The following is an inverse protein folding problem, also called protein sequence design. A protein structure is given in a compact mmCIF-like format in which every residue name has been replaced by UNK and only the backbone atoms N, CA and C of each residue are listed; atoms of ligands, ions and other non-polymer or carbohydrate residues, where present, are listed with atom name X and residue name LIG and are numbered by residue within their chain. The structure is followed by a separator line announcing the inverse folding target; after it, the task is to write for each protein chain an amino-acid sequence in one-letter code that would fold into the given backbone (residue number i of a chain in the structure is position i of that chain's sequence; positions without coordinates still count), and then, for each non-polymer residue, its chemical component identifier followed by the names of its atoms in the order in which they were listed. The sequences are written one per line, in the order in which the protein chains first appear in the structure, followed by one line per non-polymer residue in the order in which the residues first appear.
data_IF_209804590623
#
_entry.id   IF_209804590623
#
_cell.length_a   1.000
_cell.length_b   1.000
_cell.length_c   1.000
_cell.angle_alpha   90.00
_cell.angle_beta   90.00
_cell.angle_gamma   90.00
#
_symmetry.space_group_name_H-M   'P 1'
#
loop_
_entity.id
_entity.type
_entity.pdbx_description
1 polymer ?
#
# COMPACT_ATOMS: atom_id res chain seq x y z
N UNK A 1 -11.26 -22.46 9.86
CA UNK A 1 -11.88 -21.30 9.78
C UNK A 1 -11.94 -20.70 8.29
N UNK A 2 -10.98 -20.11 7.60
CA UNK A 2 -10.43 -19.88 6.57
C UNK A 2 -11.65 -20.15 5.41
N UNK A 3 -11.38 -21.81 5.12
CA UNK A 3 -12.21 -22.39 4.54
C UNK A 3 -14.01 -22.68 4.91
N UNK A 4 -14.32 -22.81 5.61
CA UNK A 4 -15.56 -22.90 5.97
C UNK A 4 -16.09 -21.21 5.62
N UNK A 5 -15.58 -20.35 6.05
CA UNK A 5 -15.83 -18.90 5.62
C UNK A 5 -16.25 -18.99 4.23
N UNK A 6 -15.08 -19.11 3.24
CA UNK A 6 -15.50 -19.57 1.62
C UNK A 6 -16.29 -20.49 1.40
N UNK A 7 -16.82 -21.50 2.08
CA UNK A 7 -17.91 -22.07 1.50
C UNK A 7 -19.15 -21.33 2.05
N UNK A 8 -19.43 -20.54 3.14
CA UNK A 8 -20.51 -19.78 3.24
C UNK A 8 -20.80 -18.94 2.32
N UNK A 9 -19.82 -17.99 1.83
CA UNK A 9 -19.91 -17.30 0.68
C UNK A 9 -20.29 -17.63 -0.32
N UNK A 10 -20.00 -18.78 -0.65
CA UNK A 10 -19.68 -20.23 -1.92
C UNK A 10 -21.61 -20.23 -1.75
N UNK A 11 -22.16 -20.66 -0.57
CA UNK A 11 -23.55 -20.92 -0.93
C UNK A 11 -24.61 -19.78 -1.20
N UNK A 12 -23.90 -18.26 -0.75
CA UNK A 12 -24.93 -17.23 -0.99
C UNK A 12 -24.36 -16.84 -2.44
N UNK A 13 -23.67 -16.49 -2.82
CA UNK A 13 -23.42 -15.61 -4.12
C UNK A 13 -22.69 -16.47 -5.66
N UNK A 14 -22.40 -18.21 -5.17
CA UNK A 14 -22.06 -19.05 -6.27
C UNK A 14 -20.20 -19.17 -5.73
N UNK A 15 -19.86 -20.26 -6.62
CA UNK A 15 -18.30 -20.39 -6.61
C UNK A 15 -17.29 -19.14 -7.43
N UNK A 16 -16.45 -18.48 -6.77
CA UNK A 16 -15.91 -17.34 -7.48
C UNK A 16 -14.67 -18.14 -8.83
N UNK A 17 -14.87 -17.08 -9.49
CA UNK A 17 -13.64 -17.19 -10.56
C UNK A 17 -12.51 -17.29 -9.97
N UNK A 18 -12.08 -16.22 -9.22
CA UNK A 18 -10.93 -16.11 -8.52
C UNK A 18 -10.63 -15.62 -7.14
N UNK A 19 -9.54 -15.43 -6.58
CA UNK A 19 -9.79 -15.06 -5.26
C UNK A 19 -8.56 -14.45 -5.47
N UNK A 20 -8.42 -13.04 -4.96
CA UNK A 20 -7.05 -12.04 -4.82
C UNK A 20 -6.89 -11.83 -3.39
N UNK A 21 -5.42 -12.43 -2.91
CA UNK A 21 -5.63 -12.29 -1.36
C UNK A 21 -3.76 -11.78 -1.16
N UNK A 22 -3.37 -11.22 0.62
CA UNK A 22 -2.36 -11.52 0.63
C UNK A 22 -1.86 -12.89 0.86
N UNK A 23 -0.73 -12.96 0.65
CA UNK A 23 0.10 -14.45 1.00
C UNK A 23 0.01 -14.86 2.62
N UNK A 24 -0.76 -14.61 3.55
CA UNK A 24 -0.87 -14.98 4.86
C UNK A 24 -0.56 -16.83 4.77
N UNK A 25 -0.18 -16.84 5.95
CA UNK A 25 0.07 -18.79 5.85
C UNK A 25 -1.39 -19.17 5.69
N UNK A 26 -2.04 -18.85 7.11
CA UNK A 26 -3.83 -19.14 7.22
C UNK A 26 -4.29 -18.98 6.11
N UNK A 27 -5.01 -18.04 5.49
CA UNK A 27 -5.11 -17.61 4.39
C UNK A 27 -4.86 -18.48 3.27
N UNK A 28 -3.13 -18.12 2.76
CA UNK A 28 -2.98 -18.93 1.57
C UNK A 28 -3.51 -20.95 1.59
N UNK A 29 -3.01 -21.49 2.92
CA UNK A 29 -3.91 -22.85 3.13
C UNK A 29 -5.13 -22.80 3.10
N UNK A 30 -6.00 -22.23 3.56
CA UNK A 30 -7.79 -22.05 3.81
C UNK A 30 -7.94 -21.91 2.38
N UNK A 31 -7.37 -21.50 1.70
CA UNK A 31 -7.84 -20.96 -0.06
C UNK A 31 -7.01 -22.41 -0.85
N UNK A 32 -6.00 -22.93 -0.37
CA UNK A 32 -5.53 -23.78 -1.46
C UNK A 32 -6.47 -25.68 -0.81
N UNK A 33 -6.97 -25.10 0.52
CA UNK A 33 -7.99 -26.82 0.79
C UNK A 33 -8.91 -26.21 0.01
N UNK A 34 -9.79 -25.05 0.23
CA UNK A 34 -10.80 -24.57 -0.82
C UNK A 34 -10.98 -24.93 -2.23
N UNK A 35 -9.57 -24.51 -2.69
CA UNK A 35 -9.08 -25.31 -4.22
C UNK A 35 -9.02 -26.46 -4.72
N UNK A 36 -9.47 -27.72 -3.50
CA UNK A 36 -8.93 -29.37 -3.87
C UNK A 36 -10.73 -29.57 -3.87
N UNK A 37 -11.63 -28.86 -3.62
CA UNK A 37 -12.97 -28.70 -3.62
C UNK A 37 -13.89 -27.90 -4.99
N UNK A 38 -12.78 -27.13 -5.59
CA UNK A 38 -12.61 -26.90 -6.73
C UNK A 38 -11.74 -25.63 -7.50
N UNK A 39 -11.36 -26.88 -8.10
CA UNK A 39 -9.63 -26.67 -9.03
C UNK A 39 -9.87 -25.97 -9.60
N UNK A 40 -10.74 -25.46 -10.31
CA UNK A 40 -11.18 -23.94 -11.23
C UNK A 40 -10.82 -23.06 -10.71
N UNK A 41 -10.85 -22.33 -9.75
CA UNK A 41 -10.21 -21.42 -9.17
C UNK A 41 -9.12 -21.01 -8.85
N UNK A 42 -8.86 -19.62 -9.73
CA UNK A 42 -7.55 -19.05 -9.63
C UNK A 42 -7.42 -18.25 -8.61
N UNK A 43 -6.35 -18.56 -7.90
CA UNK A 43 -5.56 -18.05 -6.44
C UNK A 43 -4.03 -17.26 -6.90
N UNK A 44 -4.67 -15.72 -6.72
CA UNK A 44 -3.98 -14.59 -7.03
C UNK A 44 -3.04 -14.34 -5.36
N UNK A 45 -1.51 -13.89 -5.46
CA UNK A 45 -1.36 -13.49 -4.62
C UNK A 45 -1.14 -12.20 -4.96
N UNK A 46 -1.57 -11.66 -4.13
CA UNK A 46 -1.65 -9.58 -4.29
C UNK A 46 -0.33 -9.20 -4.08
N UNK A 47 -0.08 -8.82 -5.79
CA UNK A 47 0.99 -7.76 -5.91
C UNK A 47 1.79 -6.93 -5.03
N UNK A 48 0.64 -6.06 -5.07
CA UNK A 48 1.44 -5.16 -3.77
C UNK A 48 1.92 -5.97 -2.79
N UNK A 49 1.34 -6.85 -2.06
CA UNK A 49 2.23 -7.55 -1.12
C UNK A 49 3.42 -8.24 -1.37
N UNK A 50 3.00 -8.54 -2.62
CA UNK A 50 4.04 -9.42 -2.91
C UNK A 50 5.59 -9.04 -2.73
N UNK A 51 4.89 -7.57 -3.66
CA UNK A 51 6.42 -6.96 -4.05
C UNK A 51 7.08 -6.26 -2.88
N UNK A 52 5.91 -5.78 -1.48
CA UNK A 52 6.78 -5.61 -0.72
C UNK A 52 6.97 -6.50 0.82
N UNK A 53 6.81 -7.77 0.61
CA UNK A 53 7.60 -8.91 0.96
C UNK A 53 8.68 -9.16 0.51
N UNK A 54 8.76 -8.97 -1.15
CA UNK A 54 10.05 -9.33 -1.58
C UNK A 54 10.99 -8.19 -0.76
N UNK A 55 11.10 -6.75 -1.08
CA UNK A 55 11.83 -5.42 -1.10
C UNK A 55 12.14 -5.78 0.63
N UNK A 56 10.90 -6.41 1.81
CA UNK A 56 11.16 -6.41 2.89
C UNK A 56 12.09 -7.41 3.39
N UNK A 57 11.99 -8.73 2.16
CA UNK A 57 13.30 -9.98 2.81
C UNK A 57 14.74 -8.77 2.41
N UNK A 58 14.72 -8.29 1.16
CA UNK A 58 15.99 -7.97 0.98
C UNK A 58 16.73 -7.17 2.02
N UNK A 59 15.66 -6.09 2.38
CA UNK A 59 15.86 -4.67 2.91
C UNK A 59 16.18 -4.90 4.59
N UNK A 60 15.15 -5.82 4.80
CA UNK A 60 15.57 -5.97 6.44
C UNK A 60 17.00 -7.37 6.81
N UNK A 61 17.48 -7.88 5.86
CA UNK A 61 18.88 -8.35 5.91
C UNK A 61 19.90 -7.46 5.58
N UNK A 62 19.72 -6.54 5.07
CA UNK A 62 20.51 -5.46 4.78
C UNK A 62 21.02 -4.47 5.73
N UNK A 63 22.41 -4.49 6.49
CA UNK A 63 22.73 -3.95 7.39
C UNK A 63 22.96 -2.37 7.48
N UNK A 64 23.46 -2.02 5.87
CA UNK A 64 23.41 -0.61 5.31
C UNK A 64 21.83 -0.36 5.51
N UNK A 65 20.80 -1.19 5.01
CA UNK A 65 19.63 -0.14 5.11
C UNK A 65 19.03 0.15 6.18
N UNK A 66 19.31 -0.72 7.42
CA UNK A 66 19.07 -0.97 9.05
C UNK A 66 19.80 0.37 9.41
N UNK A 67 20.64 0.42 9.15
CA UNK A 67 21.85 1.84 9.69
C UNK A 67 21.18 3.18 9.31
N UNK A 68 21.01 3.12 8.09
CA UNK A 68 20.80 3.73 7.44
C UNK A 68 18.86 4.90 7.91
N UNK A 69 18.48 3.56 8.74
CA UNK A 69 17.19 3.65 9.25
C UNK A 69 17.29 4.32 10.44
N UNK A 70 18.20 4.50 11.27
CA UNK A 70 18.69 4.86 12.15
C UNK A 70 19.05 6.17 12.68
N UNK A 71 20.12 5.87 11.50
CA UNK A 71 20.44 7.71 11.11
C UNK A 71 19.55 8.53 10.83
N UNK A 72 18.44 8.08 10.01
CA UNK A 72 17.17 8.72 9.52
C UNK A 72 16.39 9.30 10.77
N UNK A 73 16.50 8.41 12.20
CA UNK A 73 15.80 8.67 12.90
C UNK A 73 16.25 9.53 13.84
N UNK A 74 17.65 9.03 14.21
CA UNK A 74 18.13 10.15 15.10
C UNK A 74 18.14 11.20 14.11
N UNK A 75 18.41 11.70 12.92
CA UNK A 75 18.47 12.81 12.05
C UNK A 75 17.26 13.71 12.48
N UNK A 76 15.74 13.36 12.31
CA UNK A 76 14.86 13.81 13.02
C UNK A 76 14.28 14.45 13.81
N UNK A 77 15.02 13.44 14.42
CA UNK A 77 14.94 14.13 16.41
C UNK A 77 15.91 15.44 16.64
N UNK A 78 16.89 15.68 16.29
CA UNK A 78 18.17 16.69 15.51
C UNK A 78 16.97 17.84 15.27
N UNK A 79 16.31 17.69 14.28
CA UNK A 79 15.97 18.77 13.46
C UNK A 79 14.70 19.19 13.90
N UNK A 80 13.76 18.49 14.18
CA UNK A 80 12.43 18.78 14.41
C UNK A 80 12.11 19.88 15.28
N UNK A 81 13.39 20.70 15.86
CA UNK A 81 13.03 21.94 16.80
C UNK A 81 14.33 23.19 16.34
N UNK A 82 14.52 22.93 15.07
CA UNK A 82 15.62 23.89 14.31
C UNK A 82 15.51 24.47 13.23
N UNK A 83 15.91 25.22 12.89
CA UNK A 83 15.58 26.30 11.67
C UNK A 83 15.72 25.06 10.42
N UNK A 84 16.30 24.21 10.34
CA UNK A 84 16.31 23.01 9.18
C UNK A 84 15.53 22.00 9.75
N UNK A 85 14.21 22.45 10.20
CA UNK A 85 13.40 21.22 10.28
C UNK A 85 12.78 20.84 9.37
N UNK A 86 12.16 21.39 8.05
CA UNK A 86 11.94 21.03 6.97
C UNK A 86 12.61 20.52 6.17
N UNK A 87 14.41 20.00 6.28
CA UNK A 87 14.64 19.33 5.65
C UNK A 87 14.86 17.60 6.32
N UNK A 88 13.90 17.58 7.58
CA UNK A 88 13.68 16.84 8.79
C UNK A 88 13.21 14.95 7.67
N UNK A 89 14.08 14.13 7.77
CA UNK A 89 13.34 12.60 6.88
C UNK A 89 11.71 12.75 7.32
N UNK A 90 11.27 12.26 6.66
CA UNK A 90 9.49 11.77 6.47
C UNK A 90 9.72 10.57 7.59
N UNK A 91 8.79 10.93 8.35
CA UNK A 91 8.18 9.62 9.13
C UNK A 91 7.80 8.66 8.64
N UNK A 92 8.17 7.24 9.23
CA UNK A 92 7.81 6.00 8.37
C UNK A 92 6.45 5.16 9.39
N UNK A 93 5.82 4.63 9.39
CA UNK A 93 4.41 3.42 10.22
C UNK A 93 5.31 2.97 10.17
N UNK A 94 5.15 2.26 11.43
CA UNK A 94 5.54 0.45 11.61
C UNK A 94 5.24 -0.53 10.93
N UNK A 95 4.07 -0.70 10.75
CA UNK A 95 3.00 -1.53 10.09
C UNK A 95 2.63 -1.41 8.62
N UNK A 96 3.51 -0.39 7.92
CA UNK A 96 3.58 -0.45 6.29
C UNK A 96 4.66 0.40 5.31
N UNK A 97 5.81 0.03 6.42
CA UNK A 97 7.01 0.45 6.17
C UNK A 97 7.78 0.15 4.55
N UNK A 98 7.78 -0.93 4.48
CA UNK A 98 7.89 -1.55 2.95
C UNK A 98 7.05 -1.54 1.37
N UNK A 99 6.10 -0.80 2.09
CA UNK A 99 4.53 0.40 1.08
C UNK A 99 5.35 1.48 0.83
N UNK A 100 6.19 1.76 1.48
CA UNK A 100 6.28 2.99 1.71
C UNK A 100 7.86 3.53 1.55
N UNK A 101 8.95 2.45 1.07
CA UNK A 101 10.34 2.43 0.95
C UNK A 101 10.85 3.86 -0.07
N UNK A 102 10.30 4.06 -0.77
CA UNK A 102 10.31 5.21 -1.36
C UNK A 102 10.30 6.73 -0.60
N UNK A 103 9.99 6.86 0.34
CA UNK A 103 9.64 7.92 1.10
C UNK A 103 10.86 8.38 1.24
N UNK A 104 11.94 7.76 2.13
CA UNK A 104 12.52 7.48 2.87
C UNK A 104 13.88 7.95 1.45
N UNK A 105 14.07 6.69 1.03
CA UNK A 105 14.97 6.98 -0.14
C UNK A 105 14.62 8.31 -1.24
N UNK A 106 13.70 8.78 -1.77
CA UNK A 106 13.51 9.97 -2.40
C UNK A 106 13.52 11.42 -1.63
N UNK A 107 13.01 11.09 -0.31
CA UNK A 107 14.07 12.16 0.09
C UNK A 107 15.50 12.45 0.35
N UNK A 108 16.06 11.33 0.86
CA UNK A 108 17.54 11.19 0.83
C UNK A 108 18.24 12.03 -0.45
N UNK A 109 17.77 11.06 -1.79
CA UNK A 109 18.12 11.19 -2.84
C UNK A 109 18.12 12.79 -3.79
N UNK A 110 16.59 13.21 -3.13
CA UNK A 110 16.22 14.65 -3.27
C UNK A 110 17.25 15.47 -2.65
N UNK A 111 17.23 15.18 -1.69
CA UNK A 111 18.34 16.07 -0.55
C UNK A 111 19.89 16.08 -0.70
N UNK A 112 20.41 15.09 -1.40
CA UNK A 112 21.89 15.05 -2.46
C UNK A 112 21.97 15.67 -3.12
N UNK A 113 20.79 15.25 -4.11
CA UNK A 113 20.79 16.46 -5.28
C UNK A 113 19.95 18.17 -5.33
N UNK A 114 20.13 18.68 -4.12
CA UNK A 114 19.94 20.03 -4.07
C UNK A 114 20.69 20.52 -3.95
N UNK A 115 20.85 21.76 -4.63
CA UNK A 115 21.63 22.91 -4.69
C UNK A 115 21.73 23.31 -3.47
N UNK A 116 23.14 23.60 -2.64
CA UNK A 116 23.62 24.31 -1.29
C UNK A 116 22.85 26.07 -1.33
N UNK A 117 22.88 26.27 -2.62
CA UNK A 117 22.66 27.72 -2.76
C UNK A 117 21.09 27.86 -1.97
N UNK A 118 20.31 26.83 -3.24
CA UNK A 118 18.38 26.67 -3.05
C UNK A 118 18.37 26.64 -1.29
N UNK A 119 18.82 25.72 -0.62
CA UNK A 119 19.25 25.75 0.58
C UNK A 119 19.21 26.98 1.57
N UNK A 120 20.19 28.32 1.53
CA UNK A 120 20.81 28.88 1.67
C UNK A 120 19.85 29.78 1.76
N UNK A 121 19.03 30.19 0.29
CA UNK A 121 18.01 30.94 -0.32
C UNK A 121 16.53 30.35 0.64
N UNK A 122 16.71 29.45 1.27
CA UNK A 122 15.53 29.09 2.34
C UNK A 122 15.58 29.68 3.85
N UNK A 123 16.77 30.62 4.11
CA UNK A 123 16.73 31.32 5.27
C UNK A 123 17.46 31.84 5.13
N UNK A 124 16.69 33.60 4.52
CA UNK A 124 17.80 34.42 4.37
C UNK A 124 18.28 34.71 5.38
N UNK A 125 17.74 34.70 7.21
CA UNK A 125 18.08 35.48 7.88
C UNK A 125 19.11 34.99 8.83
N UNK A 126 19.85 33.98 8.49
CA UNK A 126 20.71 33.54 8.72
C UNK A 126 22.23 33.46 7.82
N UNK A 127 23.11 34.08 8.73
CA UNK A 127 24.40 33.39 8.14
C UNK A 127 24.72 32.42 7.49
N UNK A 128 25.02 32.52 5.73
CA UNK A 128 25.40 31.44 4.95
C UNK A 128 26.06 30.31 5.42
N UNK A 129 27.26 31.07 6.31
CA UNK A 129 28.39 30.09 6.89
C UNK A 129 27.79 29.35 8.17
N UNK A 130 27.30 30.20 8.82
CA UNK A 130 26.16 29.04 9.85
C UNK A 130 26.00 28.36 9.18
N UNK A 131 24.67 28.22 8.35
CA UNK A 131 23.80 27.37 7.65
C UNK A 131 24.38 26.32 7.25
N UNK A 132 25.53 26.59 6.35
CA UNK A 132 26.63 25.52 5.77
C UNK A 132 26.94 24.45 7.30
N UNK A 133 27.68 25.09 7.59
CA UNK A 133 27.97 24.45 8.87
C UNK A 133 26.70 23.30 9.56
N UNK A 134 26.07 23.75 9.67
CA UNK A 134 24.84 23.20 10.72
C UNK A 134 24.35 22.01 9.44
N UNK A 135 24.24 22.16 8.44
CA UNK A 135 24.20 21.07 7.12
C UNK A 135 24.83 20.21 7.13
N UNK A 136 26.30 20.66 7.08
CA UNK A 136 27.24 19.57 7.23
C UNK A 136 27.33 18.64 8.38
N UNK A 137 26.87 19.23 9.48
CA UNK A 137 26.84 18.71 10.58
C UNK A 137 25.90 17.67 11.10
N UNK A 138 24.68 17.80 10.22
CA UNK A 138 23.48 17.36 10.93
C UNK A 138 23.56 16.28 9.49
N UNK A 139 23.67 16.57 8.28
CA UNK A 139 23.22 15.95 6.87
C UNK A 139 24.13 15.29 6.17
N UNK A 140 25.56 15.69 6.41
CA UNK A 140 26.69 14.89 5.58
C UNK A 140 26.97 13.65 5.32
N UNK A 141 26.64 13.00 6.54
CA UNK A 141 26.21 11.60 6.71
C UNK A 141 25.65 10.76 5.50
N UNK A 142 24.47 11.21 4.77
CA UNK A 142 23.92 11.17 3.48
C UNK A 142 24.69 10.80 2.68
N UNK A 143 26.13 11.41 2.49
CA UNK A 143 26.96 11.48 1.41
C UNK A 143 27.16 9.52 1.50
N UNK A 144 27.27 8.71 2.66
CA UNK A 144 28.00 7.93 3.17
C UNK A 144 27.05 6.90 2.36
N UNK A 145 25.68 6.91 1.90
CA UNK A 145 24.83 6.30 1.18
C UNK A 145 24.14 6.69 -0.12
N UNK A 146 24.74 7.31 -0.72
CA UNK A 146 24.72 7.82 -2.09
C UNK A 146 24.23 6.53 -2.80
N UNK A 147 25.39 5.45 -2.77
CA UNK A 147 25.26 4.77 -4.27
C UNK A 147 24.06 3.52 -3.30
N UNK A 148 24.01 3.34 -2.43
CA UNK A 148 23.00 2.42 -1.73
C UNK A 148 21.63 2.68 -2.09
N UNK A 149 21.63 4.74 -1.76
CA UNK A 149 20.32 5.21 -2.33
C UNK A 149 19.56 4.86 -3.64
N UNK A 150 20.74 4.73 -4.73
CA UNK A 150 20.40 4.93 -6.05
C UNK A 150 19.98 3.10 -6.15
N UNK A 151 20.60 2.57 -5.51
CA UNK A 151 20.56 0.36 -5.34
C UNK A 151 19.22 0.19 -5.13
N UNK A 152 18.77 1.00 -4.08
CA UNK A 152 17.61 0.52 -2.84
C UNK A 152 16.58 1.55 -4.33
N UNK A 153 16.38 2.49 -4.38
CA UNK A 153 15.48 3.13 -4.96
C UNK A 153 15.21 2.20 -6.92
N UNK A 154 16.13 1.71 -7.31
CA UNK A 154 16.53 0.72 -8.08
C UNK A 154 15.13 -0.32 -7.92
N UNK A 155 15.34 -1.08 -7.11
CA UNK A 155 14.88 -2.24 -6.37
C UNK A 155 13.29 -1.64 -6.01
N UNK A 156 13.04 -0.68 -5.73
CA UNK A 156 11.35 -0.42 -5.52
C UNK A 156 10.77 0.38 -6.89
N UNK A 157 11.76 0.75 -8.04
CA UNK A 157 11.45 1.15 -9.42
C UNK A 157 10.63 -0.03 -9.62
N UNK A 158 11.98 -1.26 -9.57
CA UNK A 158 11.56 -2.21 -10.88
C UNK A 158 9.99 -2.61 -9.87
N UNK A 159 9.29 -2.90 -8.74
CA UNK A 159 8.43 -3.28 -7.86
C UNK A 159 7.45 -2.51 -8.36
N UNK A 160 7.58 -1.44 -8.68
CA UNK A 160 6.30 -0.25 -8.68
C UNK A 160 6.02 0.10 -10.29
N UNK A 161 7.35 -0.35 -11.14
CA UNK A 161 6.67 -0.92 -12.41
C UNK A 161 5.80 -1.89 -13.03
N UNK A 162 6.49 -3.33 -12.19
CA UNK A 162 5.34 -4.20 -12.26
C UNK A 162 3.64 -4.06 -11.40
N UNK A 163 3.28 -3.39 -10.41
CA UNK A 163 2.35 -3.00 -9.74
C UNK A 163 1.94 -2.18 -10.51
N UNK A 164 2.19 -1.40 -11.43
CA UNK A 164 1.34 -0.03 -12.10
C UNK A 164 1.37 -0.70 -13.50
N UNK A 165 1.69 -1.59 -14.02
CA UNK A 165 1.54 -2.53 -15.53
C UNK A 165 -0.06 -3.25 -15.08
N UNK A 166 0.52 -4.04 -13.98
CA UNK A 166 -0.62 -5.14 -13.20
C UNK A 166 -1.92 -4.57 -13.05
N UNK A 167 -1.45 -3.31 -12.34
CA UNK A 167 -3.16 -2.32 -12.31
C UNK A 167 -3.34 -2.11 -13.47
N UNK A 168 -3.56 -1.98 -14.19
CA UNK A 168 -3.33 -1.05 -15.52
C UNK A 168 -4.43 -2.20 -16.44
N UNK A 169 -3.43 -3.59 -16.90
CA UNK A 169 -3.24 -4.46 -17.18
C UNK A 169 -3.60 -5.61 -17.16
N UNK A 170 -3.86 -6.10 -16.05
CA UNK A 170 -4.09 -6.97 -14.97
C UNK A 170 -2.84 -8.02 -15.26
N UNK A 171 -3.42 -9.31 -14.80
CA UNK A 171 -2.76 -10.61 -14.70
C UNK A 171 -2.96 -11.06 -15.97
N UNK A 172 -2.53 -12.07 -17.08
CA UNK A 172 -2.78 -12.36 -18.17
C UNK A 172 -1.52 -12.62 -19.00
N UNK A 173 -1.91 -13.77 -19.99
CA UNK A 173 -0.51 -14.70 -21.08
C UNK A 173 0.75 -13.65 -21.77
N UNK A 174 0.28 -12.27 -21.45
CA UNK A 174 1.11 -11.18 -22.47
C UNK A 174 1.80 -10.76 -20.74
N UNK A 175 1.53 -10.98 -19.65
CA UNK A 175 2.11 -10.19 -18.94
C UNK A 175 3.27 -10.23 -18.44
N UNK A 176 4.16 -11.28 -18.94
CA UNK A 176 5.29 -11.54 -18.70
C UNK A 176 6.68 -11.43 -19.79
N UNK A 177 5.72 -11.11 -20.87
CA UNK A 177 6.08 -10.49 -22.03
C UNK A 177 6.50 -9.21 -22.01
N UNK A 178 5.32 -8.04 -21.39
CA UNK A 178 5.42 -7.18 -21.39
C UNK A 178 6.35 -6.37 -20.05
N UNK A 179 6.15 -7.02 -19.22
CA UNK A 179 7.47 -6.93 -17.82
C UNK A 179 8.73 -6.88 -18.28
N UNK A 180 8.78 -8.41 -19.25
CA UNK A 180 10.43 -8.16 -19.84
C UNK A 180 10.84 -7.30 -20.44
N UNK A 181 10.20 -6.98 -21.38
CA UNK A 181 10.07 -5.65 -22.29
C UNK A 181 10.68 -4.33 -22.00
N UNK A 182 9.78 -4.09 -20.63
CA UNK A 182 9.93 -2.84 -20.17
C UNK A 182 11.09 -2.68 -19.19
N UNK A 183 11.83 -3.95 -19.12
CA UNK A 183 12.85 -4.05 -18.07
C UNK A 183 14.37 -3.58 -18.35
N UNK A 184 14.65 -3.75 -19.69
CA UNK A 184 15.69 -3.26 -20.27
C UNK A 184 17.16 -2.29 -20.18
N UNK A 185 16.54 -1.51 -19.72
CA UNK A 185 17.57 -0.30 -18.78
C UNK A 185 18.08 -0.11 -17.43
N UNK A 186 16.89 -1.09 -16.85
CA UNK A 186 17.59 -0.76 -15.47
C UNK A 186 18.41 -1.90 -14.64
N UNK A 187 19.40 -2.44 -15.37
CA UNK A 187 19.79 -4.25 -14.52
C UNK A 187 21.13 -3.67 -14.40
N UNK A 188 21.77 -3.43 -13.28
CA UNK A 188 23.21 -4.05 -13.20
C UNK A 188 23.17 -4.84 -12.80
N UNK A 189 24.47 -5.80 -12.69
CA UNK A 189 24.77 -7.29 -12.15
C UNK A 189 24.44 -6.97 -10.88
N UNK A 190 23.98 -6.20 -10.02
CA UNK A 190 24.04 -6.51 -8.38
C UNK A 190 22.51 -6.95 -8.19
N UNK A 191 21.59 -6.48 -9.59
CA UNK A 191 20.18 -6.32 -9.42
C UNK A 191 19.36 -7.73 -9.75
N UNK A 192 20.45 -8.69 -10.55
CA UNK A 192 19.86 -9.42 -11.71
C UNK A 192 18.92 -10.39 -10.67
N UNK A 193 19.35 -11.25 -9.00
CA UNK A 193 19.05 -12.14 -8.73
C UNK A 193 17.55 -11.58 -7.77
N UNK A 194 17.25 -10.00 -7.84
CA UNK A 194 16.09 -9.71 -7.50
C UNK A 194 15.36 -9.29 -8.19
N UNK A 195 15.95 -9.10 -9.79
CA UNK A 195 14.41 -8.96 -10.69
C UNK A 195 14.44 -10.90 -11.36
N UNK A 196 15.08 -11.23 -11.02
CA UNK A 196 14.72 -12.80 -11.12
C UNK A 196 13.44 -13.26 -9.91
N UNK A 197 13.63 -12.60 -8.77
CA UNK A 197 12.57 -13.19 -8.08
C UNK A 197 11.59 -12.87 -8.88
N UNK A 198 10.97 -11.23 -9.02
CA UNK A 198 9.83 -10.67 -9.63
C UNK A 198 9.71 -11.64 -10.62
N UNK A 199 10.64 -11.90 -11.95
CA UNK A 199 9.88 -12.62 -12.80
C UNK A 199 9.09 -13.81 -12.58
N UNK A 200 10.27 -15.08 -11.28
CA UNK A 200 9.34 -15.72 -10.71
C UNK A 200 8.17 -15.69 -10.34
N UNK A 201 8.11 -14.46 -9.72
CA UNK A 201 6.61 -14.13 -9.16
C UNK A 201 5.75 -13.94 -10.21
N UNK A 202 5.83 -13.15 -11.70
CA UNK A 202 4.93 -13.11 -12.52
C UNK A 202 4.91 -14.88 -13.42
N UNK A 203 6.03 -15.36 -13.60
CA UNK A 203 5.69 -16.55 -13.64
C UNK A 203 4.49 -17.38 -13.45
N UNK A 204 5.09 -17.78 -11.83
CA UNK A 204 3.97 -18.51 -10.80
C UNK A 204 2.71 -18.08 -11.53
N UNK A 205 2.44 -16.91 -10.80
CA UNK A 205 0.85 -16.23 -11.18
C UNK A 205 0.67 -16.12 -12.56
N UNK A 206 1.13 -16.49 -13.62
CA UNK A 206 0.71 -16.44 -14.85
C UNK A 206 0.47 -18.00 -15.27
N UNK A 207 1.38 -18.84 -14.58
CA UNK A 207 0.89 -20.75 -14.99
C UNK A 207 -0.77 -20.76 -14.65
N UNK A 208 -1.28 -20.02 -13.72
CA UNK A 208 -2.83 -20.54 -13.35
C UNK A 208 -3.25 -19.90 -14.70
N UNK A 209 -3.15 -19.35 -15.52
CA UNK A 209 -4.14 -19.13 -16.74
C UNK A 209 -3.64 -19.76 -17.62
N UNK A 210 -4.94 -20.12 -18.25
CA UNK A 210 -5.04 -21.16 -19.12
C UNK A 210 -5.88 -20.54 -20.53
N UNK A 211 -6.56 -19.53 -20.44
CA UNK A 211 -7.05 -18.91 -21.62
C UNK A 211 -6.60 -17.35 -21.78
N UNK A 212 -7.17 -16.85 -22.74
CA UNK A 212 -7.34 -15.71 -23.04
C UNK A 212 -7.54 -14.62 -22.54
N UNK A 213 -8.04 -14.74 -21.20
CA UNK A 213 -8.55 -14.22 -20.07
C UNK A 213 -7.26 -12.98 -18.97
N UNK A 214 -8.35 -11.86 -18.79
CA UNK A 214 -7.48 -11.09 -17.94
C UNK A 214 -7.93 -11.29 -16.56
N UNK A 215 -7.00 -10.94 -15.57
CA UNK A 215 -7.62 -11.53 -14.10
C UNK A 215 -7.12 -10.35 -13.09
N UNK A 216 -7.08 -10.05 -11.79
CA UNK A 216 -7.11 -9.50 -11.04
C UNK A 216 -5.36 -9.62 -10.65
N UNK A 217 -4.76 -8.73 -10.91
CA UNK A 217 -3.34 -8.57 -9.73
C UNK A 217 -3.51 -8.22 -8.38
N UNK A 218 -4.39 -7.59 -7.83
CA UNK A 218 -4.42 -6.68 -6.43
C UNK A 218 -5.94 -6.65 -6.12
N UNK A 219 -6.11 -6.72 -4.90
CA UNK A 219 -7.12 -5.83 -4.07
C UNK A 219 -6.88 -4.69 -3.58
N UNK A 220 -6.59 -3.73 -4.41
CA UNK A 220 -6.47 -2.31 -4.48
C UNK A 220 -7.60 -1.76 -4.38
N UNK A 221 -8.58 -2.64 -4.78
CA UNK A 221 -10.53 -1.79 -5.15
C UNK A 221 -10.48 -2.01 -3.76
N UNK A 222 -10.36 -2.56 -3.13
CA UNK A 222 -10.95 -2.73 -1.56
C UNK A 222 -10.08 -1.87 -0.67
N UNK A 223 -9.27 -1.61 -0.72
CA UNK A 223 -8.14 -0.79 -0.06
C UNK A 223 -8.63 0.78 -0.56
N UNK A 224 -8.86 0.98 -1.73
CA UNK A 224 -9.68 2.39 -1.93
C UNK A 224 -11.07 2.69 -1.65
N UNK A 225 -12.22 1.84 -1.75
CA UNK A 225 -13.20 1.63 -1.29
C UNK A 225 -13.08 1.69 0.20
N UNK A 226 -12.51 1.11 0.64
CA UNK A 226 -12.32 1.95 2.56
C UNK A 226 -11.59 3.08 3.01
N UNK A 227 -10.70 3.36 1.85
CA UNK A 227 -10.37 4.34 1.65
C UNK A 227 -11.25 5.94 1.84
N UNK A 228 -12.53 5.54 0.87
CA UNK A 228 -13.62 6.66 0.48
C UNK A 228 -14.34 6.73 2.21
N UNK A 229 -14.90 5.36 2.81
CA UNK A 229 -15.13 5.07 3.86
C UNK A 229 -14.60 6.04 5.01
N UNK A 230 -13.29 5.78 5.09
CA UNK A 230 -12.62 6.66 6.20
C UNK A 230 -12.75 8.21 6.00
N UNK A 231 -12.61 8.73 4.53
CA UNK A 231 -12.77 9.66 4.09
C UNK A 231 -14.14 10.41 5.12
N UNK A 232 -15.04 9.44 4.56
CA UNK A 232 -16.31 10.12 4.93
C UNK A 232 -16.63 9.78 6.43
N UNK A 233 -16.12 9.22 7.27
CA UNK A 233 -15.78 9.08 8.89
C UNK A 233 -15.03 9.62 9.55
N UNK A 234 -14.33 10.18 9.10
CA UNK A 234 -13.25 11.65 9.05
C UNK A 234 -13.53 12.31 10.34
N UNK A 235 -14.50 12.43 9.58
CA UNK A 235 -15.29 13.63 10.68
C UNK A 235 -16.12 13.09 11.89
N UNK A 236 -16.03 12.29 12.14
CA UNK A 236 -16.94 11.65 13.38
C UNK A 236 -15.88 11.71 15.17
N UNK A 237 -16.52 11.54 15.70
CA UNK A 237 -15.75 11.64 17.43
C UNK A 237 -15.14 10.74 17.09
N UNK A 238 -16.30 9.51 17.41
CA UNK A 238 -15.98 8.30 17.66
C UNK A 238 -15.52 7.30 16.55
N UNK A 239 -14.95 6.77 16.34
CA UNK A 239 -14.28 5.70 15.30
C UNK A 239 -14.87 4.34 15.40
N UNK A 240 -16.17 4.70 15.17
CA UNK A 240 -16.51 3.06 15.45
C UNK A 240 -17.65 3.14 14.45
N UNK A 241 -17.71 1.74 14.04
CA UNK A 241 -18.27 1.35 12.86
C UNK A 241 -20.06 1.38 13.03
N UNK A 242 -20.63 1.91 12.20
CA UNK A 242 -22.37 1.99 12.27
C UNK A 242 -23.06 2.07 11.19
N UNK A 243 -23.99 3.67 10.92
CA UNK A 243 -24.09 3.99 9.65
C UNK A 243 -23.80 4.43 8.60
N UNK A 244 -22.56 4.76 9.00
CA UNK A 244 -21.39 5.21 7.71
C UNK A 244 -20.93 4.12 6.80
N UNK A 245 -20.99 2.97 7.18
CA UNK A 245 -21.06 1.58 6.83
C UNK A 245 -21.50 1.80 4.94
N UNK A 246 -22.78 2.30 5.70
CA UNK A 246 -23.51 2.29 3.94
C UNK A 246 -23.27 3.15 3.43
N UNK A 247 -22.59 4.06 3.43
CA UNK A 247 -21.47 4.81 2.28
C UNK A 247 -20.28 3.81 1.38
N UNK A 248 -20.09 2.49 2.03
CA UNK A 248 -19.39 1.55 1.15
C UNK A 248 -20.56 1.52 -0.26
N UNK A 249 -21.66 1.05 0.10
CA UNK A 249 -22.76 0.73 -1.01
C UNK A 249 -22.62 1.66 -2.36
N UNK A 250 -23.16 3.10 -1.32
CA UNK A 250 -23.08 3.99 -2.20
C UNK A 250 -21.91 4.57 -2.97
N UNK A 251 -20.69 4.32 -2.62
CA UNK A 251 -19.44 4.47 -3.45
C UNK A 251 -19.20 3.41 -4.47
N UNK A 252 -19.79 2.43 -4.46
CA UNK A 252 -19.69 1.89 -6.17
C UNK A 252 -20.75 1.39 -6.89
N UNK A 253 -22.17 2.48 -6.49
CA UNK A 253 -22.67 2.42 -7.46
C UNK A 253 -22.95 4.19 -8.13
N UNK A 254 -23.80 4.46 -9.41
CA UNK A 254 -24.05 5.46 -9.52
C UNK A 254 -25.13 6.01 -9.28
N UNK A 255 -25.18 7.09 -8.45
CA UNK A 255 -26.10 7.53 -7.80
C UNK A 255 -27.40 8.81 -9.02
N UNK A 256 -27.89 7.92 -9.33
CA UNK A 256 -29.26 8.78 -10.18
C UNK A 256 -30.08 9.49 -9.62
N UNK A 257 -30.96 10.52 -10.23
CA UNK A 257 -32.03 11.23 -9.44
C UNK A 257 -33.05 10.25 -9.27
N UNK A 258 -33.32 8.82 -10.26
CA UNK A 258 -34.66 8.29 -10.20
C UNK A 258 -34.30 7.10 -8.98
N UNK A 259 -32.60 6.67 -8.83
CA UNK A 259 -32.48 5.46 -7.52
C UNK A 259 -32.64 6.81 -6.02
N UNK A 260 -32.29 8.07 -6.37
CA UNK A 260 -32.29 7.94 -4.85
C UNK A 260 -33.75 8.63 -4.22
N UNK A 261 -34.28 8.85 -5.06
CA UNK A 261 -36.26 9.04 -5.72
C UNK A 261 -36.49 7.72 -4.73
N UNK A 262 -36.69 6.65 -5.40
CA UNK A 262 -36.90 5.33 -5.32
C UNK A 262 -36.12 4.58 -4.00
N UNK A 263 -35.11 4.74 -3.78
CA UNK A 263 -34.62 4.58 -1.76
C UNK A 263 -35.42 5.52 -1.03
N UNK A 264 -35.60 7.07 -1.18
CA UNK A 264 -36.21 6.95 -0.04
C UNK A 264 -37.94 7.25 -0.38
N UNK A 265 -38.55 6.69 -1.30
CA UNK A 265 -39.59 6.03 -1.13
C UNK A 265 -39.73 4.86 -0.68
N UNK A 266 -38.99 3.79 -0.78
CA UNK A 266 -39.09 2.27 -0.41
C UNK A 266 -38.43 2.50 1.30
N UNK A 267 -37.17 2.97 1.78
CA UNK A 267 -36.25 2.87 2.78
C UNK A 267 -37.14 4.40 3.76
N UNK A 268 -37.46 4.27 5.36
CA UNK A 268 -37.51 5.36 5.92
C UNK A 268 -36.32 5.27 6.67
N UNK A 269 -36.48 6.68 7.35
CA UNK A 269 -35.48 6.57 8.37
C UNK A 269 -35.11 5.73 9.76
N UNK A 270 -36.35 5.52 10.21
CA UNK A 270 -36.58 4.21 10.97
C UNK A 270 -36.19 2.91 10.52
N UNK A 271 -36.41 2.52 9.45
CA UNK A 271 -35.74 1.18 8.98
C UNK A 271 -34.68 1.27 8.84
N UNK A 272 -33.61 2.63 9.03
CA UNK A 272 -32.08 2.61 9.28
C UNK A 272 -31.73 2.48 10.61
N UNK A 273 -32.67 3.01 11.63
CA UNK A 273 -32.34 3.17 12.71
C UNK A 273 -32.57 1.44 13.01
N UNK A 274 -33.71 1.05 13.39
CA UNK A 274 -33.51 -0.35 13.76
C UNK A 274 -32.62 -1.23 13.04
N UNK A 275 -32.06 -1.56 11.81
CA UNK A 275 -30.87 -2.33 11.16
C UNK A 275 -30.12 -2.02 11.75
N UNK A 276 -29.55 -0.58 12.57
CA UNK A 276 -28.14 0.03 13.56
C UNK A 276 -28.41 -0.71 14.78
N UNK A 277 -29.78 -1.04 15.02
CA UNK A 277 -30.18 -1.50 16.47
C UNK A 277 -29.50 -3.09 16.26
N UNK A 278 -30.29 -3.34 15.44
CA UNK A 278 -29.90 -5.00 14.97
C UNK A 278 -28.51 -5.13 14.81
N UNK A 279 -27.93 -4.42 14.15
CA UNK A 279 -26.54 -5.10 13.79
C UNK A 279 -25.54 -4.26 14.80
N UNK A 280 -25.34 -3.41 15.50
CA UNK A 280 -24.47 -2.75 15.98
C UNK A 280 -24.73 -2.45 17.61
N UNK A 281 -26.37 -2.65 17.85
CA UNK A 281 -26.44 -2.13 18.75
C UNK A 281 -26.52 -0.43 19.29
N UNK A 282 -26.45 -0.31 20.70
CA UNK A 282 -26.10 0.53 21.61
C UNK A 282 -24.67 1.18 20.90
N UNK A 283 -24.49 2.39 20.63
CA UNK A 283 -23.22 3.29 19.64
C UNK A 283 -22.88 3.11 21.40
N UNK A 284 -20.92 3.70 21.18
CA UNK A 284 -20.40 4.12 22.31
C UNK A 284 -20.44 5.45 22.79
N UNK A 285 -20.73 6.04 21.93
CA UNK A 285 -21.05 7.84 22.23
C UNK A 285 -22.64 7.55 22.80
N UNK A 286 -23.19 6.72 22.44
CA UNK A 286 -24.67 6.78 23.42
C UNK A 286 -24.38 6.19 25.13
N UNK A 287 -23.93 4.71 24.61
CA UNK A 287 -23.35 4.18 25.90
C UNK A 287 -22.76 5.57 26.99
N UNK A 288 -21.80 6.22 26.42
CA UNK A 288 -20.98 7.45 27.82
C UNK A 288 -22.01 8.53 27.85
N UNK A 289 -23.07 8.87 27.20
CA UNK A 289 -24.41 9.73 27.41
C UNK A 289 -24.68 8.83 28.61
N UNK A 290 -25.13 8.32 29.11
CA UNK A 290 -26.02 6.97 29.39
C UNK A 290 -25.59 6.80 30.97
N UNK A 291 -23.60 6.98 31.20
CA UNK A 291 -23.37 7.41 32.21
C UNK A 291 -23.40 8.64 33.01
#
# INVERSE_FOLDING_TARGET
MILHQLEKITELVGVPVQIVADHSSDLARGIKLYQENHPEIIYTHDVTHAMALLLKYKLDANDRYQSFLQKCHRCRQKLQQTELSFLSPPSQRSQCRYFNVERLTNWAIKLLNSPVETLIQLMPDIEHKLILSKIVEKLAWLADYETDLIHWNQMVTMTRRLETQLKQLGLNSQTLQYFQQNQSDLVNDSLQYFQQQIFDYVTNECSQIKDKQTFLATSDIIESLFGKYKQFSARCPIKEMGQMLLTICLSTMNLTTTVVKNALESISFFDVEEWLAEVFGQSMLSKRKTL
#
